data_IF_496854816150
#
_entry.id   IF_496854816150
#
_cell.length_a   1.000
_cell.length_b   1.000
_cell.length_c   1.000
_cell.angle_alpha   90.00
_cell.angle_beta   90.00
_cell.angle_gamma   90.00
#
_symmetry.space_group_name_H-M   'P 1'
#
loop_
_entity.id
_entity.type
_entity.pdbx_description
1 polymer ?
#
# COMPACT_ATOMS: atom_id res chain seq x y z
N UNK A 1 35.60 -7.80 -39.34
CA UNK A 1 34.58 -8.85 -39.77
C UNK A 1 34.23 -9.82 -40.88
N UNK A 2 34.17 -10.65 -41.19
CA UNK A 2 33.60 -11.22 -42.45
C UNK A 2 32.26 -10.85 -42.48
N UNK A 3 31.95 -10.58 -43.89
CA UNK A 3 31.01 -10.83 -44.47
C UNK A 3 29.65 -11.81 -44.00
N UNK A 4 30.29 -13.39 -44.39
CA UNK A 4 28.88 -14.36 -44.12
C UNK A 4 28.83 -14.00 -42.37
N UNK A 5 29.34 -13.55 -41.53
CA UNK A 5 28.92 -13.06 -40.20
C UNK A 5 28.14 -11.92 -39.96
N UNK A 6 28.41 -11.37 -40.63
CA UNK A 6 27.57 -9.76 -40.81
C UNK A 6 26.11 -10.40 -41.43
N UNK A 7 26.01 -10.87 -42.51
CA UNK A 7 24.87 -11.43 -42.94
C UNK A 7 24.21 -12.51 -41.62
N UNK A 8 24.66 -13.02 -41.20
CA UNK A 8 23.53 -14.16 -40.03
C UNK A 8 23.15 -12.83 -38.90
N UNK A 9 23.87 -12.12 -38.62
CA UNK A 9 23.97 -10.88 -37.62
C UNK A 9 22.99 -9.70 -37.73
N UNK A 10 22.28 -9.52 -39.39
CA UNK A 10 21.87 -8.53 -39.82
C UNK A 10 20.76 -8.23 -39.43
N UNK A 11 19.31 -9.04 -39.48
CA UNK A 11 18.52 -9.07 -38.71
C UNK A 11 18.77 -8.75 -37.60
N UNK A 12 19.37 -9.30 -36.50
CA UNK A 12 19.12 -8.67 -34.77
C UNK A 12 19.75 -7.28 -34.57
N UNK A 13 21.20 -6.64 -35.73
CA UNK A 13 21.41 -5.72 -35.81
C UNK A 13 20.45 -4.58 -35.92
N UNK A 14 19.50 -4.65 -37.19
CA UNK A 14 18.75 -3.64 -37.57
C UNK A 14 17.32 -4.22 -36.31
N UNK A 15 16.87 -4.83 -35.52
CA UNK A 15 15.88 -4.76 -34.56
C UNK A 15 17.07 -4.38 -33.38
N UNK A 16 17.80 -3.70 -33.02
CA UNK A 16 18.45 -3.40 -32.12
C UNK A 16 18.80 -4.37 -30.85
N UNK A 17 18.84 -5.81 -31.15
CA UNK A 17 18.66 -6.67 -30.29
C UNK A 17 20.53 -7.21 -29.88
N UNK A 18 21.14 -6.80 -30.50
CA UNK A 18 23.00 -6.54 -30.78
C UNK A 18 23.47 -5.63 -29.17
N UNK A 19 24.20 -6.40 -28.21
CA UNK A 19 25.18 -5.88 -27.79
C UNK A 19 25.94 -4.73 -28.21
N UNK A 20 25.99 -3.41 -27.43
CA UNK A 20 26.84 -1.89 -28.46
C UNK A 20 28.07 -2.50 -28.78
N UNK A 21 28.94 -3.04 -28.53
CA UNK A 21 30.24 -3.79 -28.80
C UNK A 21 30.33 -4.34 -30.27
N UNK A 22 29.38 -4.87 -30.38
CA UNK A 22 29.19 -6.04 -31.42
C UNK A 22 28.09 -5.06 -32.63
N UNK A 23 27.31 -4.68 -32.34
CA UNK A 23 26.36 -3.40 -33.09
C UNK A 23 27.36 -2.19 -33.77
N UNK A 24 28.72 -1.82 -33.28
CA UNK A 24 29.43 -0.86 -33.64
C UNK A 24 30.78 -1.62 -34.77
N UNK A 25 31.24 -2.56 -34.45
CA UNK A 25 31.58 -3.85 -35.79
C UNK A 25 31.07 -4.18 -36.63
N UNK A 26 29.36 -4.08 -36.48
CA UNK A 26 28.39 -4.28 -37.75
C UNK A 26 29.05 -3.07 -38.37
N UNK A 27 28.57 -1.95 -38.02
CA UNK A 27 28.12 -0.38 -38.75
C UNK A 27 29.14 -0.32 -39.26
N UNK A 28 30.70 -0.20 -38.48
CA UNK A 28 31.74 0.10 -39.17
C UNK A 28 32.09 -0.66 -40.48
N UNK A 29 31.54 -1.94 -40.31
CA UNK A 29 31.90 -2.84 -41.60
C UNK A 29 30.76 -2.78 -42.62
N UNK A 30 29.55 -2.28 -42.28
CA UNK A 30 28.55 -1.69 -43.01
C UNK A 30 29.06 -0.61 -44.13
N UNK A 31 29.23 0.47 -43.10
CA UNK A 31 30.09 1.81 -43.85
C UNK A 31 31.16 1.04 -44.61
N UNK A 32 31.91 0.30 -44.50
CA UNK A 32 33.28 0.47 -45.20
C UNK A 32 32.88 -0.92 -46.60
N UNK A 33 31.82 -2.00 -46.39
CA UNK A 33 31.48 -2.79 -47.62
C UNK A 33 30.13 -2.83 -48.19
N UNK A 34 30.40 -2.72 -49.80
CA UNK A 34 29.01 -2.49 -50.02
C UNK A 34 28.42 -3.09 -50.79
N UNK A 35 28.47 -4.56 -50.23
CA UNK A 35 28.02 -5.89 -50.65
C UNK A 35 26.89 -5.82 -48.93
N UNK A 36 27.40 -5.66 -47.91
CA UNK A 36 26.58 -5.62 -46.72
C UNK A 36 25.65 -4.66 -46.43
N UNK A 37 26.26 -3.37 -47.07
CA UNK A 37 25.02 -1.82 -47.54
C UNK A 37 23.87 -1.84 -47.75
N UNK A 38 24.17 -2.61 -49.20
CA UNK A 38 23.28 -3.21 -50.14
C UNK A 38 22.42 -3.82 -49.24
N UNK A 39 22.50 -5.00 -48.44
CA UNK A 39 21.75 -5.94 -48.39
C UNK A 39 21.23 -5.31 -46.62
N UNK A 40 21.47 -4.47 -46.03
CA UNK A 40 21.25 -3.89 -44.94
C UNK A 40 19.98 -2.66 -45.11
N UNK A 41 20.72 -2.08 -46.30
CA UNK A 41 18.91 -1.38 -46.77
C UNK A 41 17.91 -2.04 -47.86
N UNK A 42 18.46 -3.05 -48.47
CA UNK A 42 17.10 -4.09 -48.78
C UNK A 42 15.74 -4.45 -47.43
N UNK A 43 16.78 -4.60 -46.32
CA UNK A 43 15.52 -5.65 -45.05
C UNK A 43 15.28 -4.25 -44.52
N UNK A 44 16.18 -2.98 -44.54
CA UNK A 44 15.51 -2.06 -44.09
C UNK A 44 14.24 -1.51 -44.63
N UNK A 45 14.46 -1.33 -46.08
CA UNK A 45 13.27 -0.83 -47.24
C UNK A 45 11.95 -1.90 -46.93
N UNK A 46 12.31 -3.52 -47.13
CA UNK A 46 11.36 -4.21 -46.67
C UNK A 46 10.46 -4.05 -45.51
N UNK A 47 11.25 -3.68 -44.78
CA UNK A 47 10.34 -3.09 -43.61
C UNK A 47 9.69 -1.81 -43.26
N UNK A 48 10.14 -1.13 -43.86
CA UNK A 48 9.54 0.23 -44.30
C UNK A 48 7.99 0.14 -45.07
N UNK A 49 8.43 -0.88 -46.48
CA UNK A 49 6.90 -0.83 -46.89
C UNK A 49 5.93 -2.46 -46.22
N UNK A 50 6.38 -2.59 -44.98
CA UNK A 50 5.45 -3.25 -44.38
C UNK A 50 4.65 -2.34 -43.28
N UNK A 51 5.15 -1.42 -42.72
CA UNK A 51 4.71 -0.09 -42.02
C UNK A 51 4.06 0.71 -42.86
N UNK A 52 3.82 0.81 -44.26
CA UNK A 52 2.77 0.93 -44.85
C UNK A 52 1.80 0.61 -45.42
N UNK A 53 1.37 -0.58 -44.60
CA UNK A 53 0.03 -1.12 -44.80
C UNK A 53 -0.71 -0.52 -43.93
N UNK A 54 -2.48 -1.02 -44.47
CA UNK A 54 -3.01 0.05 -43.50
C UNK A 54 -3.34 -0.91 -41.93
N UNK A 55 -3.65 0.08 -41.28
CA UNK A 55 -3.67 -0.50 -40.11
C UNK A 55 -4.83 -1.47 -39.97
N UNK A 56 -4.13 -2.80 -38.84
CA UNK A 56 -5.37 -3.86 -38.43
C UNK A 56 -6.17 -3.08 -37.15
N UNK A 57 -7.55 -2.63 -37.61
CA UNK A 57 -8.34 -2.46 -36.41
C UNK A 57 -8.08 -3.44 -35.23
N UNK A 58 -7.37 -2.82 -34.42
CA UNK A 58 -7.31 -2.65 -32.89
C UNK A 58 -8.28 -3.34 -32.10
N UNK A 59 -8.10 -4.15 -31.67
CA UNK A 59 -9.41 -4.65 -30.20
C UNK A 59 -9.55 -3.53 -29.51
N UNK A 60 -11.38 -3.08 -29.46
CA UNK A 60 -11.33 -1.80 -28.70
C UNK A 60 -10.69 -1.38 -26.99
N UNK A 61 -10.52 -3.04 -26.70
CA UNK A 61 -9.94 -2.81 -25.02
C UNK A 61 -8.44 -3.07 -24.98
N UNK A 62 -7.59 -3.13 -26.14
CA UNK A 62 -6.68 -3.50 -25.70
C UNK A 62 -5.49 -2.52 -25.63
N UNK A 63 -6.10 -1.15 -25.64
CA UNK A 63 -5.06 0.04 -25.71
C UNK A 63 -5.10 0.56 -24.25
N UNK A 64 -6.56 0.78 -23.71
CA UNK A 64 -6.77 0.87 -22.60
C UNK A 64 -6.59 -0.18 -21.02
N UNK A 65 -7.01 -1.95 -21.69
CA UNK A 65 -6.20 -2.94 -20.46
C UNK A 65 -4.29 -2.67 -20.52
N UNK A 66 -3.67 -1.82 -21.58
CA UNK A 66 -2.21 -2.36 -21.38
C UNK A 66 -1.72 -0.82 -21.18
N UNK A 67 -2.56 0.06 -20.94
CA UNK A 67 -2.17 1.18 -20.47
C UNK A 67 -2.39 1.11 -18.73
N UNK A 68 -3.01 0.85 -18.39
CA UNK A 68 -3.73 0.53 -17.24
C UNK A 68 -2.65 -0.54 -15.96
N UNK A 69 -2.32 -1.34 -17.05
CA UNK A 69 -1.40 -2.49 -16.08
C UNK A 69 0.10 -1.32 -16.25
N UNK A 70 0.31 -0.56 -17.26
CA UNK A 70 2.13 0.10 -17.32
C UNK A 70 1.72 1.49 -15.95
N UNK A 71 0.42 1.60 -15.77
CA UNK A 71 0.31 3.02 -14.64
C UNK A 71 -0.04 2.66 -13.34
N UNK A 72 -0.35 0.99 -13.36
CA UNK A 72 -0.30 0.52 -11.73
C UNK A 72 0.91 0.07 -11.67
N UNK A 73 1.88 -0.41 -12.39
CA UNK A 73 3.26 -0.74 -11.97
C UNK A 73 4.45 0.67 -12.01
N UNK A 74 4.15 1.84 -12.66
CA UNK A 74 4.58 3.15 -12.42
C UNK A 74 4.39 3.86 -10.88
N UNK A 75 3.02 3.33 -10.14
CA UNK A 75 2.37 3.61 -8.95
C UNK A 75 3.02 2.87 -8.11
N UNK A 76 4.06 2.77 -7.78
CA UNK A 76 4.65 2.35 -6.83
C UNK A 76 4.87 3.83 -5.84
N UNK A 77 4.18 3.61 -4.88
CA UNK A 77 3.30 4.67 -4.11
C UNK A 77 5.10 5.50 -3.90
N UNK A 78 5.00 6.80 -4.06
CA UNK A 78 5.67 7.81 -2.63
C UNK A 78 6.08 7.03 -1.40
N UNK A 79 4.57 7.07 -1.14
CA UNK A 79 4.34 6.27 0.17
C UNK A 79 5.46 4.91 0.87
N UNK A 80 5.50 4.18 -0.32
CA UNK A 80 5.81 3.06 -0.14
C UNK A 80 7.55 2.72 -0.04
N UNK A 81 8.37 3.90 -0.43
CA UNK A 81 9.13 4.41 -0.38
C UNK A 81 9.78 4.89 0.46
N UNK A 82 8.90 5.65 1.15
CA UNK A 82 9.19 6.64 2.46
C UNK A 82 8.50 5.26 3.16
N UNK A 83 7.67 4.72 3.15
CA UNK A 83 7.69 3.34 4.47
C UNK A 83 8.98 2.84 5.14
N UNK A 84 9.75 2.24 3.88
CA UNK A 84 10.47 1.45 3.64
C UNK A 84 11.84 1.79 4.57
N UNK A 85 12.24 3.33 4.12
CA UNK A 85 13.16 4.21 4.89
C UNK A 85 12.93 4.30 5.99
N UNK A 86 11.32 4.34 6.58
CA UNK A 86 11.37 4.49 7.97
C UNK A 86 11.65 3.25 8.55
N UNK A 87 11.29 2.13 8.40
CA UNK A 87 11.48 0.95 8.97
C UNK A 87 12.64 0.50 8.84
N UNK A 88 13.36 0.98 8.24
CA UNK A 88 15.19 1.22 7.93
C UNK A 88 15.95 2.11 8.98
N UNK A 89 15.60 2.64 9.62
CA UNK A 89 15.64 3.74 10.65
C UNK A 89 15.95 3.12 11.92
N UNK A 90 16.84 2.93 12.95
CA UNK A 90 17.03 2.58 14.20
C UNK A 90 15.65 2.88 15.16
N UNK A 91 14.96 1.89 15.25
CA UNK A 91 13.80 1.97 16.00
C UNK A 91 13.34 2.39 17.21
N UNK A 92 14.61 2.45 18.10
CA UNK A 92 14.26 2.40 19.38
C UNK A 92 14.47 4.28 20.15
N UNK A 93 15.39 5.13 19.19
CA UNK A 93 14.89 6.59 19.41
C UNK A 93 13.94 7.24 18.95
N UNK A 94 13.49 6.79 17.76
CA UNK A 94 11.80 7.07 17.56
C UNK A 94 10.51 6.48 18.54
N UNK A 95 10.65 5.44 19.04
CA UNK A 95 9.94 5.09 19.79
C UNK A 95 9.77 5.79 21.29
N UNK A 96 11.10 5.91 21.78
CA UNK A 96 11.06 7.11 23.22
C UNK A 96 10.97 8.64 22.84
N UNK A 97 10.77 8.90 21.75
CA UNK A 97 10.47 10.08 21.02
C UNK A 97 9.02 10.43 21.03
N UNK A 98 8.27 9.77 20.95
CA UNK A 98 6.90 9.32 20.89
C UNK A 98 6.57 9.18 21.94
N UNK A 99 6.66 8.38 22.68
CA UNK A 99 6.52 8.07 24.26
C UNK A 99 6.54 9.55 24.82
N UNK A 100 7.58 9.96 24.65
CA UNK A 100 7.84 11.14 25.86
C UNK A 100 6.89 12.00 25.15
N UNK A 101 6.78 12.67 23.59
CA UNK A 101 5.50 13.09 22.95
C UNK A 101 4.06 13.31 23.36
N UNK A 102 3.61 11.29 23.56
CA UNK A 102 2.60 10.96 23.82
C UNK A 102 2.37 11.40 25.53
N UNK A 103 3.13 11.38 26.06
CA UNK A 103 2.96 11.84 27.57
C UNK A 103 3.16 12.96 27.99
N UNK A 104 3.55 13.73 27.17
CA UNK A 104 3.94 15.12 27.44
C UNK A 104 2.73 15.56 26.94
N UNK A 105 1.85 15.59 25.85
CA UNK A 105 0.50 15.56 25.11
C UNK A 105 -0.66 15.77 26.58
N UNK A 106 -0.46 14.30 26.63
CA UNK A 106 -1.15 13.45 27.70
C UNK A 106 -1.18 14.32 29.01
N UNK A 107 -0.07 14.69 28.98
CA UNK A 107 -0.18 15.46 30.80
C UNK A 107 -0.82 16.63 30.47
N UNK A 108 -0.77 17.95 29.05
CA UNK A 108 -0.98 18.86 29.17
C UNK A 108 -2.49 18.33 28.70
N UNK A 109 -3.10 17.82 28.33
CA UNK A 109 -4.87 17.58 28.16
C UNK A 109 -4.98 17.39 29.33
N UNK A 110 -4.26 16.60 30.75
CA UNK A 110 -4.79 16.00 31.87
C UNK A 110 -5.34 17.49 32.66
N UNK A 111 -4.29 18.25 32.53
CA UNK A 111 -4.09 19.71 33.33
C UNK A 111 -5.26 20.36 33.12
N UNK A 112 -5.60 20.78 31.58
CA UNK A 112 -6.61 21.32 31.03
C UNK A 112 -7.77 20.67 31.54
N UNK A 113 -8.11 19.37 31.80
CA UNK A 113 -9.33 18.91 31.99
C UNK A 113 -9.12 18.59 33.88
N UNK A 114 -8.39 18.51 34.46
CA UNK A 114 -8.42 18.94 35.66
C UNK A 114 -8.57 20.39 36.35
N UNK A 115 -8.42 21.39 35.45
CA UNK A 115 -8.52 22.51 35.90
C UNK A 115 -9.89 22.62 35.25
N UNK A 116 -10.08 22.23 34.30
CA UNK A 116 -12.22 22.42 35.39
C UNK A 116 -12.63 21.87 36.05
N UNK A 117 -12.86 23.14 37.07
CA UNK A 117 -13.66 22.86 38.46
C UNK A 117 -14.94 21.96 37.79
N UNK A 118 -15.15 21.08 37.26
CA UNK A 118 -16.51 20.18 37.33
C UNK A 118 -16.94 20.17 38.66
N UNK A 119 -18.20 21.28 38.75
CA UNK A 119 -18.89 20.68 39.61
C UNK A 119 -19.97 19.82 39.67
N UNK A 120 -19.00 18.63 39.84
CA UNK A 120 -19.68 17.48 40.43
C UNK A 120 -20.52 17.30 41.47
N UNK A 121 -21.97 18.07 41.02
CA UNK A 121 -23.05 18.19 42.50
C UNK A 121 -23.89 16.61 42.52
N UNK A 122 -23.36 15.64 41.31
CA UNK A 122 -23.91 14.09 41.14
C UNK A 122 -22.88 13.78 41.24
N UNK A 123 -22.29 13.20 42.06
CA UNK A 123 -21.37 12.28 43.25
C UNK A 123 -21.89 11.33 43.62
N UNK A 124 -23.40 10.86 42.91
CA UNK A 124 -24.06 9.72 43.42
C UNK A 124 -23.62 8.58 42.78
N UNK A 125 -22.70 8.12 43.80
CA UNK A 125 -22.26 6.72 44.29
C UNK A 125 -21.78 6.11 42.92
N UNK A 126 -20.87 5.86 42.45
CA UNK A 126 -20.43 4.85 40.98
C UNK A 126 -20.45 3.51 41.38
N UNK A 127 -21.27 3.24 42.10
CA UNK A 127 -21.49 1.49 42.17
C UNK A 127 -22.99 1.27 42.10
N UNK A 128 -24.10 2.68 41.78
CA UNK A 128 -25.32 2.60 41.22
C UNK A 128 -26.41 1.44 42.50
N UNK A 129 -25.79 1.18 43.77
CA UNK A 129 -26.51 0.94 44.83
C UNK A 129 -27.67 0.38 45.17
N UNK A 130 -28.42 1.86 44.65
CA UNK A 130 -30.05 2.11 44.72
C UNK A 130 -31.03 0.75 44.32
N UNK A 131 -30.10 -0.25 43.26
CA UNK A 131 -31.19 -1.24 42.89
C UNK A 131 -30.86 -2.34 44.05
N UNK A 132 -30.45 -1.81 45.10
CA UNK A 132 -30.66 -3.30 46.46
C UNK A 132 -31.71 -2.49 47.38
N UNK A 133 -32.49 -1.71 47.02
CA UNK A 133 -33.73 -1.28 47.74
C UNK A 133 -34.49 -2.67 48.48
N UNK A 134 -34.90 -2.66 49.39
CA UNK A 134 -36.03 -3.86 50.08
C UNK A 134 -36.87 -4.39 48.98
N UNK A 135 -36.81 -5.49 48.34
CA UNK A 135 -37.39 -6.09 47.79
C UNK A 135 -39.50 -6.01 47.90
N UNK A 136 -40.30 -5.05 46.67
CA UNK A 136 -41.69 -4.94 47.19
C UNK A 136 -42.02 -6.22 47.51
N UNK A 137 -42.98 -5.93 48.31
CA UNK A 137 -43.32 -7.35 48.96
C UNK A 137 -44.16 -7.98 48.01
N UNK A 138 -44.14 -7.62 46.83
CA UNK A 138 -45.23 -8.55 45.76
C UNK A 138 -44.63 -9.19 45.02
N UNK A 139 -43.00 -9.21 45.16
CA UNK A 139 -42.27 -9.72 44.04
C UNK A 139 -41.97 -11.22 44.23
N UNK A 140 -41.42 -11.59 43.63
CA UNK A 140 -41.37 -13.86 44.11
C UNK A 140 -40.03 -13.59 44.23
N UNK A 141 -39.14 -12.73 44.40
CA UNK A 141 -37.79 -12.46 45.08
C UNK A 141 -38.30 -12.71 46.65
N UNK A 142 -38.96 -12.18 47.22
CA UNK A 142 -39.22 -11.62 48.40
C UNK A 142 -40.36 -12.94 48.57
N UNK A 143 -41.15 -13.45 47.78
CA UNK A 143 -41.45 -14.57 48.66
C UNK A 143 -40.97 -15.86 48.56
N UNK A 144 -39.63 -16.00 47.62
CA UNK A 144 -38.61 -17.16 48.12
C UNK A 144 -37.71 -16.45 49.12
N UNK A 145 -38.12 -15.23 49.86
CA UNK A 145 -37.04 -15.28 50.73
C UNK A 145 -38.00 -15.57 52.01
N UNK A 146 -38.89 -15.47 51.76
CA UNK A 146 -39.54 -15.67 53.17
C UNK A 146 -40.18 -16.52 53.60
N UNK A 147 -39.97 -18.02 52.24
CA UNK A 147 -39.92 -19.33 52.69
C UNK A 147 -39.04 -20.21 52.60
N UNK A 148 -37.76 -19.67 52.43
CA UNK A 148 -36.57 -20.12 52.98
C UNK A 148 -35.75 -19.40 54.23
N UNK A 149 -36.19 -18.37 54.48
CA UNK A 149 -35.66 -17.42 55.90
C UNK A 149 -37.08 -16.81 56.21
N UNK A 150 -37.95 -17.66 56.77
CA UNK A 150 -38.68 -16.59 57.80
C UNK A 150 -38.24 -15.75 59.04
N UNK A 151 -38.39 -14.35 58.74
CA UNK A 151 -38.15 -13.74 59.58
C UNK A 151 -38.63 -14.11 61.07
N UNK A 152 -37.89 -14.48 61.99
CA UNK A 152 -38.72 -14.35 63.54
C UNK A 152 -39.05 -12.69 63.44
N UNK A 153 -40.03 -12.07 64.12
CA UNK A 153 -40.34 -11.01 64.18
C UNK A 153 -40.01 -11.07 65.64
N UNK A 154 -38.93 -10.44 65.82
CA UNK A 154 -38.24 -9.61 67.27
C UNK A 154 -39.38 -8.50 67.49
N UNK A 155 -39.96 -8.32 67.81
CA UNK A 155 -40.82 -7.42 68.49
C UNK A 155 -40.19 -7.42 69.85
N UNK A 156 -39.45 -5.79 70.29
CA UNK A 156 -39.50 -5.09 71.04
C UNK A 156 -38.58 -3.57 71.24
#
# INVERSE_FOLDING_TARGET
MKCAEIHKRLKSYLDGQLPGYEAEKIRQHINDCQSCSREAALLSRTWELLLELPDAPAAPDLVPATLSHLQAESQESLFDKIFRRFIALPVPAVATAALILGLFIGAQLGTVISGMNVDIKDAEDPLHLDIFHELPSQTIGNAYIALNYPQEDEDL
#
